data_IF_218754776134
#
_entry.id   IF_218754776134
#
_cell.length_a   1.000
_cell.length_b   1.000
_cell.length_c   1.000
_cell.angle_alpha   90.00
_cell.angle_beta   90.00
_cell.angle_gamma   90.00
#
_symmetry.space_group_name_H-M   'P 1'
#
loop_
_entity.id
_entity.type
_entity.pdbx_description
1 polymer ?
#
# COMPACT_ATOMS: atom_id res chain seq x y z
N UNK A 1 -4.12 -24.93 -16.27
CA UNK A 1 -3.42 -25.61 -15.09
C UNK A 1 -2.06 -25.55 -14.69
N UNK A 2 -0.70 -24.64 -15.68
CA UNK A 2 0.18 -24.36 -15.28
C UNK A 2 0.04 -23.06 -13.50
N UNK A 3 -0.95 -22.31 -14.09
CA UNK A 3 -1.00 -21.31 -13.21
C UNK A 3 -0.98 -21.78 -11.52
N UNK A 4 -2.17 -22.55 -11.85
CA UNK A 4 -2.95 -23.04 -10.49
C UNK A 4 -1.88 -24.05 -9.78
N UNK A 5 -1.29 -24.44 -10.29
CA UNK A 5 0.09 -25.41 -9.64
C UNK A 5 1.05 -24.37 -9.16
N UNK A 6 1.03 -23.71 -9.83
CA UNK A 6 2.21 -22.76 -9.53
C UNK A 6 1.75 -22.00 -7.99
N UNK A 7 0.34 -21.60 -7.99
CA UNK A 7 0.33 -20.89 -6.78
C UNK A 7 0.20 -21.87 -5.90
N UNK A 8 -0.30 -23.05 -5.68
CA UNK A 8 -0.41 -24.20 -5.08
C UNK A 8 0.93 -24.68 -4.78
N UNK A 9 2.07 -24.64 -5.13
CA UNK A 9 3.15 -24.92 -4.44
C UNK A 9 3.88 -23.50 -3.82
N UNK A 10 3.16 -22.87 -3.71
CA UNK A 10 3.17 -21.39 -3.49
C UNK A 10 2.59 -21.05 -2.22
N UNK A 11 1.72 -22.04 -1.88
CA UNK A 11 0.50 -21.36 -0.61
C UNK A 11 1.39 -23.03 0.97
N UNK A 12 1.47 -22.07 1.61
CA UNK A 12 1.50 -23.08 2.91
C UNK A 12 0.05 -23.81 3.35
N UNK A 13 -0.13 -25.31 3.46
CA UNK A 13 -1.31 -25.90 3.66
C UNK A 13 -1.41 -26.63 5.27
N UNK A 14 -2.27 -26.88 5.80
CA UNK A 14 -3.53 -26.35 5.23
C UNK A 14 -3.80 -24.71 5.63
N UNK A 15 -3.76 -23.79 4.64
CA UNK A 15 -3.91 -22.77 4.72
C UNK A 15 -4.80 -21.56 6.04
N UNK A 16 -4.35 -21.25 6.62
CA UNK A 16 -5.19 -20.37 8.15
C UNK A 16 -5.55 -19.36 6.85
N UNK A 17 -7.45 -19.13 7.06
CA UNK A 17 -8.06 -18.17 7.02
C UNK A 17 -8.97 -17.66 7.52
N UNK A 18 -8.75 -16.17 7.83
CA UNK A 18 -9.96 -15.58 8.74
C UNK A 18 -10.75 -14.90 8.66
N UNK A 19 -12.24 -14.83 8.46
CA UNK A 19 -12.88 -14.09 8.33
C UNK A 19 -13.53 -13.36 9.65
N UNK A 20 -13.30 -12.37 9.95
CA UNK A 20 -14.24 -11.33 10.96
C UNK A 20 -13.78 -11.75 12.51
N UNK A 21 -12.66 -12.42 12.22
CA UNK A 21 -12.22 -13.31 13.83
C UNK A 21 -12.07 -14.49 13.60
N UNK A 22 -13.05 -14.98 13.05
CA UNK A 22 -13.37 -17.15 13.21
C UNK A 22 -12.28 -17.12 12.01
N UNK A 23 -11.27 -18.29 12.52
CA UNK A 23 -10.47 -19.28 11.77
C UNK A 23 -10.88 -20.27 10.98
N UNK A 24 -10.43 -20.68 9.49
CA UNK A 24 -10.64 -22.06 9.38
C UNK A 24 -9.65 -22.41 8.30
N UNK A 25 -9.00 -23.57 8.44
CA UNK A 25 -8.02 -24.13 7.91
C UNK A 25 -8.51 -24.49 6.52
N UNK A 26 -7.92 -24.01 5.32
CA UNK A 26 -8.24 -24.77 4.11
C UNK A 26 -7.45 -25.63 3.50
N UNK A 27 -7.74 -27.14 3.78
CA UNK A 27 -6.89 -28.43 2.78
C UNK A 27 -6.18 -27.93 1.57
N UNK A 28 -5.31 -28.24 0.56
CA UNK A 28 -4.58 -27.94 -0.42
C UNK A 28 -5.99 -28.48 -1.77
N UNK A 29 -6.83 -29.55 -1.29
CA UNK A 29 -8.23 -30.34 -2.16
C UNK A 29 -8.83 -28.80 -2.51
N UNK A 30 -9.07 -28.35 -1.39
CA UNK A 30 -10.08 -27.44 -1.36
C UNK A 30 -9.78 -26.07 -1.63
N UNK A 31 -8.40 -25.92 -1.83
CA UNK A 31 -7.71 -24.86 -2.31
C UNK A 31 -8.89 -24.21 -3.86
N UNK A 32 -9.00 -23.10 -4.29
CA UNK A 32 -9.50 -22.42 -5.20
C UNK A 32 -8.04 -21.40 -5.73
N UNK A 33 -8.22 -21.81 -6.99
CA UNK A 33 -7.32 -20.15 -7.59
C UNK A 33 -8.00 -18.69 -7.56
N UNK A 34 -6.50 -18.11 -6.69
CA UNK A 34 -6.69 -16.66 -6.03
C UNK A 34 -6.33 -15.41 -7.61
N UNK A 35 -6.98 -14.96 -8.08
CA UNK A 35 -7.12 -13.98 -9.30
C UNK A 35 -6.46 -12.21 -8.16
N UNK A 36 -5.60 -12.59 -7.32
CA UNK A 36 -4.93 -12.19 -6.69
C UNK A 36 -4.71 -10.61 -7.39
N UNK A 37 -4.31 -10.65 -8.24
CA UNK A 37 -3.79 -9.30 -9.21
C UNK A 37 -4.51 -8.89 -10.74
N UNK A 38 -5.77 -10.13 -10.91
CA UNK A 38 -6.18 -9.74 -12.28
C UNK A 38 -7.28 -8.66 -11.95
N UNK A 39 -6.90 -7.66 -13.47
CA UNK A 39 -7.15 -6.34 -13.45
C UNK A 39 -7.28 -5.34 -12.88
N UNK A 40 -5.73 -5.14 -12.00
CA UNK A 40 -5.27 -4.20 -11.71
C UNK A 40 -4.76 -3.06 -12.07
N UNK A 41 -4.48 -2.07 -12.76
CA UNK A 41 -3.46 -0.95 -13.38
C UNK A 41 -2.62 -0.49 -12.62
N UNK A 42 -3.11 -0.29 -11.35
CA UNK A 42 -2.10 0.20 -10.23
C UNK A 42 -2.19 -1.08 -8.91
N UNK A 43 -0.62 -0.55 -8.19
CA UNK A 43 -0.68 -0.78 -6.79
C UNK A 43 0.17 0.29 -6.16
N UNK A 44 0.05 0.66 -4.99
CA UNK A 44 0.71 0.67 -3.72
C UNK A 44 1.41 0.65 -2.79
N UNK A 45 1.94 0.86 -2.65
CA UNK A 45 2.79 0.32 -1.58
C UNK A 45 3.39 1.50 -0.22
N UNK A 46 2.69 1.30 1.35
CA UNK A 46 2.36 1.94 2.43
C UNK A 46 4.31 1.68 3.31
N UNK A 47 4.96 2.61 3.27
CA UNK A 47 6.20 2.51 4.30
C UNK A 47 5.65 3.66 5.30
N UNK A 48 6.45 2.81 6.26
CA UNK A 48 5.74 3.38 8.16
C UNK A 48 6.91 4.06 8.85
N UNK A 49 8.15 4.10 8.31
CA UNK A 49 9.77 4.30 8.41
C UNK A 49 10.73 5.18 7.19
N UNK A 50 10.80 5.99 7.10
CA UNK A 50 11.46 6.53 6.00
C UNK A 50 12.74 5.71 6.06
N UNK A 51 13.29 5.14 6.27
CA UNK A 51 14.85 4.46 6.51
C UNK A 51 14.19 3.41 5.67
N UNK A 52 12.69 3.12 5.45
CA UNK A 52 12.51 1.55 4.83
C UNK A 52 11.95 1.80 3.23
N UNK A 53 12.14 3.16 2.74
CA UNK A 53 11.34 3.66 1.09
C UNK A 53 12.20 2.62 0.43
N UNK A 54 13.34 1.82 0.51
CA UNK A 54 13.86 0.48 -0.49
C UNK A 54 13.55 -0.54 0.35
N UNK A 55 12.95 -0.30 0.61
CA UNK A 55 12.52 -2.33 1.70
C UNK A 55 12.29 -3.17 0.60
N UNK A 56 11.62 -2.92 -0.69
CA UNK A 56 11.41 -3.68 -2.10
C UNK A 56 12.80 -4.22 -2.37
N UNK A 57 14.10 -3.83 -1.97
CA UNK A 57 15.26 -4.33 -2.36
C UNK A 57 16.07 -4.55 -1.18
N UNK A 58 15.35 -5.14 0.01
CA UNK A 58 15.99 -5.74 1.09
C UNK A 58 15.61 -7.39 1.07
N UNK A 59 16.54 -7.93 0.50
CA UNK A 59 16.76 -9.43 0.12
C UNK A 59 16.72 -10.20 1.65
N UNK A 60 16.68 -9.69 3.17
CA UNK A 60 16.75 -9.80 4.06
C UNK A 60 14.99 -10.05 4.46
N UNK A 61 14.55 -9.66 4.03
CA UNK A 61 13.04 -9.53 4.37
C UNK A 61 12.64 -10.86 4.29
N UNK A 62 11.38 -11.03 5.26
CA UNK A 62 10.82 -12.78 5.55
C UNK A 62 9.54 -12.82 5.69
N UNK A 63 8.88 -11.13 5.82
CA UNK A 63 7.36 -10.72 6.31
C UNK A 63 7.03 -9.49 4.80
N UNK A 64 5.73 -10.71 4.04
CA UNK A 64 5.05 -9.08 3.28
C UNK A 64 3.80 -9.33 3.62
N UNK A 65 2.55 -8.48 3.81
CA UNK A 65 1.62 -8.07 3.46
C UNK A 65 1.46 -7.43 1.81
N UNK A 66 0.23 -8.49 1.81
CA UNK A 66 -0.51 -7.79 0.63
C UNK A 66 -2.14 -7.39 0.64
N UNK A 67 -2.44 -6.33 0.62
CA UNK A 67 -4.24 -5.33 2.00
C UNK A 67 -4.99 -5.23 0.50
N UNK A 68 -6.08 -5.83 0.16
CA UNK A 68 -7.18 -6.01 -0.92
C UNK A 68 -8.14 -4.75 -0.07
N UNK A 69 -7.79 -3.63 0.09
CA UNK A 69 -8.83 -2.58 0.66
C UNK A 69 -9.46 -2.08 -0.41
N UNK A 70 -11.05 -2.29 0.03
CA UNK A 70 -12.52 -1.84 -0.59
C UNK A 70 -12.75 -1.30 0.10
N UNK A 71 -12.76 0.62 -0.12
CA UNK A 71 -13.05 1.38 0.48
C UNK A 71 -14.63 1.70 0.84
N UNK A 72 -15.39 1.41 -0.40
CA UNK A 72 -17.14 1.47 -0.56
C UNK A 72 -17.78 0.37 0.41
N UNK A 73 -16.91 -1.02 0.46
CA UNK A 73 -17.64 -2.22 1.21
C UNK A 73 -17.04 -1.72 2.94
N UNK A 74 -16.43 -0.74 3.04
CA UNK A 74 -15.48 -1.11 4.32
C UNK A 74 -14.65 -2.26 4.76
N UNK A 75 -14.18 -3.20 4.00
CA UNK A 75 -12.87 -4.57 4.04
C UNK A 75 -12.34 -4.40 3.91
N UNK A 76 -11.13 -5.24 4.61
CA UNK A 76 -9.62 -5.75 3.80
C UNK A 76 -10.03 -6.85 4.04
N UNK A 77 -8.89 -7.50 2.76
CA UNK A 77 -8.56 -8.72 2.61
C UNK A 77 -7.47 -8.57 2.14
N UNK A 78 -6.33 -9.19 3.43
CA UNK A 78 -4.98 -9.41 3.73
C UNK A 78 -4.37 -10.42 3.36
N UNK A 79 -3.58 -10.63 2.29
CA UNK A 79 -2.97 -11.82 2.16
C UNK A 79 -1.51 -11.86 3.00
N UNK A 80 -0.95 -12.70 4.00
CA UNK A 80 0.04 -12.94 4.75
C UNK A 80 0.95 -14.01 4.09
N UNK A 81 2.00 -13.01 3.25
CA UNK A 81 3.60 -14.25 3.07
C UNK A 81 4.62 -13.84 3.72
N UNK A 82 4.86 -15.05 3.70
CA UNK A 82 6.51 -15.16 4.90
C UNK A 82 7.06 -16.19 4.07
N UNK A 83 8.69 -15.73 4.32
CA UNK A 83 9.67 -16.72 3.67
C UNK A 83 10.05 -17.78 3.62
N UNK A 84 9.68 -19.50 3.85
CA UNK A 84 10.05 -20.50 4.32
C UNK A 84 11.05 -21.37 4.09
N UNK A 85 12.44 -21.59 4.17
CA UNK A 85 13.23 -22.26 3.15
C UNK A 85 13.55 -21.73 2.06
N UNK A 86 13.65 -20.11 1.69
CA UNK A 86 14.01 -19.24 1.19
C UNK A 86 13.07 -18.84 0.02
N UNK A 87 11.75 -19.64 0.05
CA UNK A 87 10.87 -19.48 -1.01
C UNK A 87 9.28 -18.76 0.20
N UNK A 88 8.72 -17.32 -0.50
CA UNK A 88 7.64 -16.90 -0.53
C UNK A 88 6.91 -17.83 -0.61
N UNK A 89 5.80 -17.91 0.57
CA UNK A 89 4.31 -18.42 1.22
C UNK A 89 3.92 -18.18 1.37
N UNK A 90 2.52 -18.26 0.63
CA UNK A 90 0.92 -17.52 0.98
C UNK A 90 0.95 -18.56 2.92
N UNK A 91 0.91 -17.72 3.63
CA UNK A 91 0.84 -18.35 5.13
C UNK A 91 -0.90 -18.44 5.76
N UNK A 92 -1.29 -17.06 5.57
CA UNK A 92 -2.49 -17.09 6.16
C UNK A 92 -3.11 -15.72 5.28
N UNK A 93 -4.86 -15.93 4.57
CA UNK A 93 -5.33 -14.63 4.62
C UNK A 93 -6.52 -14.17 5.63
N UNK A 94 -6.85 -13.13 5.71
CA UNK A 94 -7.06 -12.24 6.87
C UNK A 94 -7.84 -11.51 6.17
N UNK A 95 -9.46 -11.58 6.67
CA UNK A 95 -10.79 -10.75 6.47
C UNK A 95 -11.59 -9.91 7.60
N UNK A 96 -11.42 -8.71 7.21
CA UNK A 96 -11.88 -8.28 8.12
C UNK A 96 -12.54 -6.43 7.72
N UNK A 97 -12.96 -6.23 8.86
CA UNK A 97 -13.88 -4.60 8.48
C UNK A 97 -12.50 -3.54 8.51
N UNK A 98 -12.65 -2.54 7.54
CA UNK A 98 -11.79 -1.64 7.19
C UNK A 98 -11.24 -0.67 8.91
N UNK A 99 -12.58 -0.72 9.45
CA UNK A 99 -12.43 0.10 10.96
C UNK A 99 -11.42 -0.75 12.26
N UNK A 100 -10.95 -2.05 11.36
CA UNK A 100 -10.18 -2.94 12.59
C UNK A 100 -8.63 -3.29 11.58
N UNK A 101 -8.15 -2.63 10.52
CA UNK A 101 -7.42 -2.36 9.97
C UNK A 101 -6.10 -2.20 10.80
N UNK A 102 -5.33 -2.62 10.58
CA UNK A 102 -3.60 -2.03 11.52
C UNK A 102 -3.36 -0.64 11.32
N UNK A 103 -3.70 -0.03 10.04
CA UNK A 103 -3.53 1.92 9.61
C UNK A 103 -4.89 2.13 9.17
N UNK A 104 -6.39 1.53 10.22
CA UNK A 104 -7.33 2.44 10.02
C UNK A 104 -7.18 3.99 10.43
N UNK A 105 -6.26 4.54 11.23
CA UNK A 105 -6.51 5.97 11.31
C UNK A 105 -6.10 6.95 10.19
N UNK A 106 -4.78 5.99 9.33
CA UNK A 106 -4.17 6.70 7.94
C UNK A 106 -5.07 6.02 6.66
N UNK A 107 -5.49 5.19 6.96
CA UNK A 107 -6.57 4.84 5.48
C UNK A 107 -8.20 5.47 5.54
N UNK A 108 -7.86 6.04 7.12
CA UNK A 108 -9.85 7.01 7.24
C UNK A 108 -9.21 8.42 6.44
N UNK A 109 -7.90 8.56 6.77
CA UNK A 109 -7.26 9.85 6.24
C UNK A 109 -7.11 10.04 4.58
N UNK A 110 -6.87 8.48 4.20
CA UNK A 110 -6.58 8.72 2.93
C UNK A 110 -7.97 8.62 2.23
N UNK A 111 -8.56 8.00 2.58
CA UNK A 111 -10.09 8.08 1.73
C UNK A 111 -10.37 9.39 2.07
N UNK A 112 -10.68 10.32 2.89
CA UNK A 112 -11.21 11.57 2.43
C UNK A 112 -10.24 12.39 1.57
N UNK A 113 -8.71 12.26 2.05
CA UNK A 113 -7.87 12.85 1.37
C UNK A 113 -7.87 12.77 -0.33
N UNK A 114 -8.30 11.03 -0.48
CA UNK A 114 -8.16 10.64 -2.25
C UNK A 114 -9.63 11.57 -2.75
N UNK A 115 -10.58 11.94 -2.13
CA UNK A 115 -11.79 12.47 -2.54
C UNK A 115 -12.49 13.92 -2.30
N UNK A 116 -11.63 14.81 -1.66
CA UNK A 116 -12.18 16.34 -1.36
C UNK A 116 -11.09 16.85 -1.38
N UNK A 117 -11.20 18.08 -2.46
CA UNK A 117 -10.19 18.78 -2.89
C UNK A 117 -9.91 19.62 -2.04
N UNK A 118 -11.01 20.29 -0.92
CA UNK A 118 -11.05 21.21 0.14
C UNK A 118 -9.94 20.61 1.42
N UNK A 119 -10.54 19.38 1.54
CA UNK A 119 -9.80 18.15 2.66
C UNK A 119 -8.32 18.25 2.38
N UNK A 120 -7.92 18.19 1.09
CA UNK A 120 -6.24 18.28 0.45
C UNK A 120 -5.43 19.50 0.92
N UNK A 121 -6.25 20.81 0.31
CA UNK A 121 -6.05 22.08 0.67
C UNK A 121 -5.55 21.99 2.37
N UNK A 122 -6.82 21.86 2.95
CA UNK A 122 -6.24 21.58 4.65
C UNK A 122 -5.07 20.79 5.44
N UNK A 123 -4.75 19.50 4.72
CA UNK A 123 -3.80 18.80 4.43
C UNK A 123 -2.55 18.75 4.21
N UNK A 124 -2.12 19.59 3.72
CA UNK A 124 -0.90 20.18 2.65
C UNK A 124 0.07 21.00 3.67
N UNK A 125 1.16 20.54 4.28
CA UNK A 125 2.01 21.55 4.49
C UNK A 125 2.20 23.03 3.29
N UNK A 126 2.72 24.29 4.06
CA UNK A 126 2.77 25.10 2.82
C UNK A 126 3.95 26.21 3.39
N UNK A 127 4.77 25.65 2.74
CA UNK A 127 5.37 25.14 1.27
C UNK A 127 5.32 23.83 1.71
N UNK A 128 5.29 22.54 1.03
CA UNK A 128 5.54 21.19 0.80
C UNK A 128 7.02 21.01 0.10
N UNK A 129 7.60 19.75 -0.18
CA UNK A 129 8.47 19.57 -0.16
C UNK A 129 7.93 18.65 -1.88
N UNK A 130 9.07 19.01 -2.75
CA UNK A 130 8.76 18.37 -3.91
C UNK A 130 10.10 17.73 -4.81
N UNK A 131 9.87 16.59 -5.22
CA UNK A 131 11.17 15.86 -5.80
C UNK A 131 10.63 15.53 -7.14
N UNK A 132 11.23 15.64 -8.26
CA UNK A 132 10.83 15.43 -9.83
C UNK A 132 12.25 15.11 -10.33
N UNK A 133 11.96 13.92 -11.75
CA UNK A 133 13.05 13.80 -12.72
C UNK A 133 12.79 14.66 -14.18
N UNK A 134 13.80 15.22 -14.38
CA UNK A 134 13.85 16.31 -15.25
C UNK A 134 13.99 15.28 -16.57
N UNK A 135 13.99 14.62 -17.90
CA UNK A 135 14.10 13.47 -18.67
C UNK A 135 14.85 14.18 -19.27
N UNK A 136 15.24 15.32 -20.00
CA UNK A 136 15.59 16.10 -20.68
C UNK A 136 17.14 16.15 -20.23
N UNK A 137 17.07 16.90 -19.32
CA UNK A 137 18.57 16.90 -19.02
C UNK A 137 19.26 15.57 -17.89
N UNK A 138 18.26 14.47 -17.63
CA UNK A 138 18.21 13.56 -16.50
C UNK A 138 18.99 13.94 -15.60
N UNK A 139 18.29 14.85 -14.84
CA UNK A 139 18.63 15.50 -13.41
C UNK A 139 17.41 15.00 -12.58
N UNK A 140 17.74 14.97 -11.17
CA UNK A 140 16.49 15.21 -9.93
C UNK A 140 16.52 16.34 -9.88
N UNK A 141 15.46 17.00 -9.73
CA UNK A 141 14.96 18.15 -9.18
C UNK A 141 14.24 18.62 -7.63
N UNK A 142 15.02 19.34 -6.99
CA UNK A 142 14.42 19.22 -5.76
C UNK A 142 14.00 20.46 -5.66
N UNK A 143 12.59 20.56 -4.96
CA UNK A 143 12.25 22.44 -4.51
C UNK A 143 11.13 22.01 -3.53
N UNK A 144 10.47 22.93 -3.38
CA UNK A 144 9.75 23.29 -2.73
C UNK A 144 8.70 23.81 -3.72
N UNK A 145 7.36 23.73 -3.43
CA UNK A 145 5.74 24.34 -4.14
C UNK A 145 4.53 24.44 -2.70
N UNK A 146 4.32 25.68 -3.79
CA UNK A 146 3.08 26.26 -2.29
C UNK A 146 1.64 24.83 -2.10
N UNK A 147 1.14 24.88 -1.74
CA UNK A 147 0.01 24.38 -1.27
C UNK A 147 -0.84 24.58 -2.40
N UNK A 148 -0.98 25.73 -2.92
CA UNK A 148 -2.01 26.15 -3.88
C UNK A 148 -2.09 25.34 -5.63
N UNK A 149 -0.37 24.90 -5.45
CA UNK A 149 -0.09 24.41 -7.08
C UNK A 149 -0.27 23.03 -6.63
N UNK A 150 -0.45 22.26 -6.05
CA UNK A 150 -1.14 21.08 -5.60
C UNK A 150 -1.97 20.25 -6.49
N UNK A 151 -2.80 21.22 -7.00
CA UNK A 151 -4.11 20.40 -8.03
C UNK A 151 -3.28 20.63 -9.09
N UNK A 152 -1.94 20.79 -9.75
CA UNK A 152 -1.29 20.84 -10.72
C UNK A 152 -0.01 19.44 -10.87
N UNK A 153 -0.58 18.91 -9.92
CA UNK A 153 0.55 17.73 -9.65
C UNK A 153 0.16 16.81 -8.74
N UNK A 154 -1.18 16.42 -8.20
CA UNK A 154 -2.20 15.67 -7.61
C UNK A 154 -2.30 14.38 -8.53
N UNK A 155 -1.35 13.19 -8.16
CA UNK A 155 -1.44 12.14 -8.87
C UNK A 155 -2.92 11.51 -8.77
N UNK A 156 -3.49 10.30 -9.96
CA UNK A 156 -4.43 9.76 -9.62
C UNK A 156 -4.46 9.00 -8.47
N UNK A 157 -5.28 8.94 -7.15
CA UNK A 157 -5.41 8.09 -6.45
C UNK A 157 -6.08 7.10 -6.48
N UNK A 158 -6.20 5.89 -5.99
CA UNK A 158 -7.26 4.49 -5.58
C UNK A 158 -8.00 5.11 -4.58
N UNK A 159 -9.71 5.19 -5.12
CA UNK A 159 -10.92 5.75 -4.16
C UNK A 159 -11.70 4.65 -3.83
N UNK A 160 -11.65 3.64 -5.20
CA UNK A 160 -12.61 2.45 -4.81
C UNK A 160 -11.99 0.92 -4.61
N UNK A 161 -10.94 0.27 -4.61
CA UNK A 161 -10.22 -0.41 -4.54
C UNK A 161 -8.61 -0.18 -4.80
N UNK A 162 -8.04 -0.42 -3.38
CA UNK A 162 -6.51 -0.27 -3.03
C UNK A 162 -6.17 -1.60 -2.92
N UNK A 163 -4.86 -1.77 -3.68
CA UNK A 163 -4.05 -3.50 -3.57
C UNK A 163 -3.21 -2.83 -3.13
N UNK A 164 -2.76 -2.75 -1.78
CA UNK A 164 -1.70 -1.92 -0.96
C UNK A 164 -0.36 -2.84 -0.54
N UNK A 165 0.69 -2.78 -0.83
CA UNK A 165 1.98 -4.00 -0.65
C UNK A 165 2.47 -3.07 0.58
N UNK A 166 3.02 -4.29 2.20
CA UNK A 166 3.72 -3.57 2.45
C UNK A 166 4.57 -4.51 3.04
N UNK A 167 5.88 -3.73 3.10
CA UNK A 167 7.10 -4.99 3.62
C UNK A 167 7.70 -5.01 4.51
N UNK A 168 7.68 -6.25 5.69
CA UNK A 168 7.90 -6.50 6.99
C UNK A 168 6.92 -6.07 7.86
N UNK A 169 7.20 -6.33 9.22
CA UNK A 169 6.34 -5.66 10.40
C UNK A 169 5.60 -4.33 10.60
N UNK A 170 4.43 -3.69 10.57
CA UNK A 170 3.76 -3.07 10.42
C UNK A 170 4.25 -1.92 11.61
N UNK A 171 4.03 -0.88 11.91
CA UNK A 171 4.69 0.05 12.56
C UNK A 171 3.23 1.26 13.03
N UNK A 172 2.34 0.78 13.75
CA UNK A 172 1.35 1.61 13.86
C UNK A 172 1.64 3.14 14.68
N UNK A 173 1.90 2.84 15.29
CA UNK A 173 2.64 3.70 16.36
C UNK A 173 3.56 5.18 15.59
N UNK A 174 4.10 4.78 14.13
CA UNK A 174 4.79 5.97 13.59
C UNK A 174 3.68 6.90 13.11
N UNK A 175 4.68 7.83 13.51
CA UNK A 175 3.94 9.15 12.62
C UNK A 175 4.30 9.82 11.28
N UNK A 176 4.57 8.83 10.67
CA UNK A 176 5.18 8.82 9.46
C UNK A 176 4.61 7.81 8.50
N UNK A 177 3.88 8.19 6.92
CA UNK A 177 3.49 7.13 5.64
C UNK A 177 4.11 7.45 4.60
N UNK A 178 4.75 6.87 3.81
CA UNK A 178 5.06 7.27 2.54
C UNK A 178 4.21 6.15 2.14
N UNK A 179 3.38 6.83 0.88
CA UNK A 179 2.62 5.50 0.40
C UNK A 179 3.14 6.23 -1.63
N UNK A 180 3.34 5.17 -2.11
CA UNK A 180 3.89 5.01 -3.29
C UNK A 180 2.76 4.35 -4.35
N UNK A 181 2.74 5.27 -4.94
CA UNK A 181 1.95 4.72 -6.47
C UNK A 181 1.90 4.31 -7.43
N UNK A 182 2.24 3.06 -7.58
CA UNK A 182 2.88 2.81 -9.22
C UNK A 182 2.06 1.76 -9.99
N UNK A 183 2.19 2.51 -11.10
CA UNK A 183 1.64 1.81 -12.56
C UNK A 183 2.54 0.26 -13.32
N UNK A 184 1.65 -0.77 -13.16
CA UNK A 184 1.85 -1.60 -13.12
C UNK A 184 2.55 -1.61 -14.97
N UNK A 185 1.88 -1.26 -16.02
CA UNK A 185 2.28 -1.00 -17.33
C UNK A 185 3.51 -0.04 -17.81
N UNK A 186 3.24 1.14 -16.79
CA UNK A 186 4.44 2.48 -17.09
C UNK A 186 5.49 1.99 -16.26
N UNK A 187 6.03 1.39 -15.57
CA UNK A 187 6.73 1.59 -14.50
C UNK A 187 6.85 2.24 -13.71
N UNK A 188 6.55 3.70 -14.24
CA UNK A 188 6.01 5.17 -13.53
C UNK A 188 5.35 5.19 -11.84
N UNK A 189 5.67 5.93 -11.30
CA UNK A 189 5.07 6.40 -10.19
C UNK A 189 5.28 7.52 -9.16
N UNK A 190 4.65 8.00 -8.39
CA UNK A 190 4.64 8.37 -7.63
C UNK A 190 4.77 8.64 -5.74
N UNK A 191 5.23 8.91 -4.91
CA UNK A 191 5.72 8.94 -3.77
C UNK A 191 4.91 10.45 -3.30
N UNK A 192 4.07 10.16 -2.14
CA UNK A 192 3.78 10.73 -0.84
C UNK A 192 3.99 10.47 0.14
N UNK A 193 4.88 11.62 0.68
CA UNK A 193 4.78 11.54 2.69
C UNK A 193 4.09 12.34 3.33
N UNK A 194 3.69 11.60 4.18
CA UNK A 194 2.93 12.32 4.86
C UNK A 194 3.72 12.05 6.24
N UNK A 195 3.40 13.10 7.44
CA UNK A 195 3.53 13.17 8.89
C UNK A 195 2.45 13.83 9.86
N UNK A 196 2.31 12.85 11.31
CA UNK A 196 1.03 13.18 11.95
C UNK A 196 1.56 14.25 12.79
N UNK A 197 0.95 15.30 12.55
CA UNK A 197 1.19 16.64 13.38
C UNK A 197 -0.29 16.73 14.39
N UNK A 198 -0.31 18.14 15.31
CA UNK A 198 -1.19 18.19 15.59
C UNK A 198 -2.48 18.69 15.34
N UNK A 199 -2.71 18.72 13.77
CA UNK A 199 -3.70 18.78 13.16
C UNK A 199 -4.01 17.30 12.31
N UNK A 200 -3.29 16.31 12.65
CA UNK A 200 -3.66 14.78 11.85
C UNK A 200 -2.51 15.22 10.86
N UNK A 201 -2.87 13.70 10.07
CA UNK A 201 -1.95 13.62 9.09
C UNK A 201 -1.84 14.75 8.28
N UNK A 202 -0.89 14.55 7.68
CA UNK A 202 -0.58 16.12 6.46
C UNK A 202 0.35 15.91 5.40
N UNK A 203 0.83 15.84 4.30
CA UNK A 203 1.23 15.94 3.60
C UNK A 203 2.77 16.95 3.37
N UNK A 204 3.36 16.28 2.88
CA UNK A 204 4.74 16.92 3.52
C UNK A 204 5.78 17.17 2.19
N UNK A 205 5.31 16.06 1.66
CA UNK A 205 6.89 15.79 0.40
C UNK A 205 5.74 14.90 -0.46
N UNK A 206 5.81 15.19 -1.88
CA UNK A 206 5.84 14.69 -3.50
C UNK A 206 7.15 14.32 -3.53
N UNK A 207 7.05 12.95 -4.53
CA UNK A 207 7.54 12.54 -5.36
C UNK A 207 7.35 12.35 -6.47
N UNK A 208 7.85 12.95 -7.44
CA UNK A 208 6.90 12.42 -8.89
C UNK A 208 8.12 11.88 -10.01
#
# INVERSE_FOLDING_TARGET
MRRKQFQMSRVAFPLSVKTNGKEKRVAREAWKFDHLYAHQDIYTVTYDNPKNLQADKDTALTHVTVDMIQFKQGTVRQYVFNKQRGQWMLTAIDEHALSSATDKDFLAFYQKFATNTDYQHSHITNPFEFKTYDYDTFQELEGILDAAQWVDYCPDMPTGLMVNIRYGEAQPQSKFRALAIISISAGMGCTMEFRRQSKGWMLTRLEN
#
